data_IF_601047131672
#
_entry.id   IF_601047131672
#
_cell.length_a   1.000
_cell.length_b   1.000
_cell.length_c   1.000
_cell.angle_alpha   90.00
_cell.angle_beta   90.00
_cell.angle_gamma   90.00
#
_symmetry.space_group_name_H-M   'P 1'
#
loop_
_entity.id
_entity.type
_entity.pdbx_description
1 polymer ?
#
# COMPACT_ATOMS: atom_id res chain seq x y z
N UNK A 1 7.54 -36.10 -18.22
CA UNK A 1 8.55 -35.09 -19.26
C UNK A 1 9.55 -34.83 -18.12
N UNK A 2 10.41 -35.23 -17.20
CA UNK A 2 11.77 -34.51 -16.68
C UNK A 2 12.86 -33.20 -17.64
N UNK A 3 12.37 -32.19 -17.09
CA UNK A 3 13.14 -31.12 -17.73
C UNK A 3 14.44 -31.21 -17.35
N UNK A 4 15.68 -31.68 -17.86
CA UNK A 4 16.67 -31.66 -16.97
C UNK A 4 16.99 -29.39 -17.27
N UNK A 5 17.49 -29.35 -16.43
CA UNK A 5 17.98 -27.87 -16.23
C UNK A 5 19.36 -28.37 -16.64
N UNK A 6 20.40 -27.45 -17.68
CA UNK A 6 21.57 -27.71 -17.93
C UNK A 6 22.30 -27.41 -16.64
N UNK A 7 23.59 -27.91 -16.45
CA UNK A 7 24.40 -27.36 -15.01
C UNK A 7 24.58 -26.12 -15.60
N UNK A 8 24.21 -24.71 -14.56
CA UNK A 8 24.47 -23.49 -14.88
C UNK A 8 23.64 -22.40 -15.25
N UNK A 9 22.31 -22.88 -15.28
CA UNK A 9 21.64 -22.69 -15.89
C UNK A 9 20.57 -21.74 -14.64
N UNK A 10 20.31 -20.35 -14.35
CA UNK A 10 19.62 -19.92 -13.36
C UNK A 10 18.09 -20.32 -13.18
N UNK A 11 17.79 -20.87 -12.50
CA UNK A 11 16.58 -20.58 -11.73
C UNK A 11 15.52 -19.32 -12.10
N UNK A 12 14.09 -19.62 -12.40
CA UNK A 12 13.63 -18.63 -12.35
C UNK A 12 13.63 -17.73 -11.55
N UNK A 13 13.67 -18.10 -9.73
CA UNK A 13 13.77 -17.35 -8.80
C UNK A 13 15.01 -16.82 -8.45
N UNK A 14 16.14 -17.45 -8.75
CA UNK A 14 17.47 -17.11 -9.11
C UNK A 14 17.50 -15.56 -10.12
N UNK A 15 17.09 -15.51 -11.29
CA UNK A 15 16.62 -14.43 -12.17
C UNK A 15 15.52 -13.58 -11.66
N UNK A 16 14.53 -13.77 -11.29
CA UNK A 16 13.65 -13.13 -10.24
C UNK A 16 14.28 -12.25 -9.58
N UNK A 17 15.17 -12.89 -8.19
CA UNK A 17 16.44 -12.07 -7.28
C UNK A 17 17.39 -10.82 -7.91
N UNK A 18 17.82 -11.90 -8.70
CA UNK A 18 18.76 -10.84 -9.86
C UNK A 18 17.98 -9.52 -10.05
N UNK A 19 16.94 -9.78 -10.73
CA UNK A 19 16.21 -8.27 -11.51
C UNK A 19 15.32 -7.33 -10.48
N UNK A 20 15.28 -8.28 -8.93
CA UNK A 20 14.81 -7.23 -8.31
C UNK A 20 15.75 -5.95 -7.78
N UNK A 21 16.94 -6.75 -7.58
CA UNK A 21 17.78 -5.58 -7.44
C UNK A 21 18.68 -4.32 -7.86
N UNK A 22 18.27 -5.04 -9.63
CA UNK A 22 18.19 -4.09 -10.72
C UNK A 22 16.94 -3.22 -11.17
N UNK A 23 15.83 -3.48 -10.42
CA UNK A 23 14.64 -2.30 -10.51
C UNK A 23 14.81 -1.51 -9.17
N UNK A 24 15.07 -2.27 -8.10
CA UNK A 24 15.83 -0.95 -6.77
C UNK A 24 16.94 -0.43 -6.96
N UNK A 25 17.87 -0.69 -7.98
CA UNK A 25 19.12 0.18 -8.13
C UNK A 25 18.21 1.48 -9.09
N UNK A 26 17.42 0.85 -9.72
CA UNK A 26 16.62 2.00 -10.79
C UNK A 26 16.38 3.33 -9.95
N UNK A 27 15.24 2.19 -9.29
CA UNK A 27 14.45 3.28 -8.22
C UNK A 27 15.00 3.99 -7.18
N UNK A 28 16.39 3.61 -7.08
CA UNK A 28 17.56 4.75 -6.00
C UNK A 28 17.56 5.67 -6.74
N UNK A 29 17.75 5.87 -7.97
CA UNK A 29 17.97 7.33 -8.95
C UNK A 29 16.99 7.82 -9.15
N UNK A 30 17.85 8.65 -9.65
CA UNK A 30 16.72 9.78 -10.71
C UNK A 30 17.00 9.25 -12.06
N UNK A 31 15.31 8.75 -12.62
CA UNK A 31 15.45 8.49 -13.83
C UNK A 31 14.28 8.39 -15.15
N UNK A 32 13.88 8.51 -16.21
CA UNK A 32 13.52 9.19 -17.17
C UNK A 32 12.27 8.05 -17.47
N UNK A 33 10.76 8.24 -17.96
CA UNK A 33 10.16 7.33 -18.44
C UNK A 33 10.62 7.06 -19.93
N UNK A 34 11.86 7.36 -20.28
CA UNK A 34 12.48 6.69 -21.35
C UNK A 34 13.16 5.80 -20.98
N UNK A 35 14.08 5.92 -19.94
CA UNK A 35 15.17 4.57 -19.80
C UNK A 35 14.18 3.48 -18.74
N UNK A 36 13.11 3.56 -18.11
CA UNK A 36 12.14 2.94 -17.43
C UNK A 36 11.53 1.84 -18.74
N UNK A 37 11.22 2.63 -19.81
CA UNK A 37 10.36 2.05 -21.06
C UNK A 37 11.65 1.16 -21.54
N UNK A 38 12.98 1.68 -21.88
CA UNK A 38 14.35 1.33 -22.59
C UNK A 38 14.47 -0.18 -21.55
N UNK A 39 14.72 0.00 -20.60
CA UNK A 39 14.78 -0.73 -19.60
C UNK A 39 13.68 -1.98 -19.37
N UNK A 40 12.33 -2.08 -19.66
CA UNK A 40 11.53 -2.94 -19.84
C UNK A 40 11.76 -4.02 -21.30
N UNK A 41 12.21 -3.28 -22.01
CA UNK A 41 12.07 -3.62 -23.15
C UNK A 41 13.27 -4.35 -23.58
N UNK A 42 14.85 -4.39 -22.79
CA UNK A 42 15.98 -5.12 -22.85
C UNK A 42 15.94 -6.64 -22.45
N UNK A 43 14.72 -6.73 -21.26
CA UNK A 43 14.69 -8.52 -21.03
C UNK A 43 13.81 -8.90 -21.33
N UNK A 44 13.35 -9.86 -22.32
CA UNK A 44 12.00 -10.20 -22.79
C UNK A 44 11.76 -11.16 -21.87
N UNK A 45 11.74 -11.82 -21.20
CA UNK A 45 11.89 -12.49 -20.17
C UNK A 45 10.62 -12.44 -19.10
N UNK A 46 10.04 -13.19 -18.70
CA UNK A 46 8.83 -13.48 -17.81
C UNK A 46 9.24 -13.07 -16.04
N UNK A 47 10.38 -13.40 -15.81
CA UNK A 47 11.01 -12.96 -14.44
C UNK A 47 10.91 -11.57 -14.11
N UNK A 48 11.21 -11.01 -15.18
CA UNK A 48 11.36 -9.20 -15.16
C UNK A 48 9.99 -8.05 -14.64
N UNK A 49 9.31 -8.89 -15.32
CA UNK A 49 7.69 -8.26 -14.89
C UNK A 49 7.15 -8.36 -13.47
N UNK A 50 7.63 -9.95 -13.44
CA UNK A 50 7.66 -10.24 -11.75
C UNK A 50 8.64 -9.58 -10.48
N UNK A 51 9.93 -9.54 -11.05
CA UNK A 51 10.48 -9.07 -10.43
C UNK A 51 10.29 -7.24 -10.28
N UNK A 52 9.32 -6.41 -11.43
CA UNK A 52 9.06 -5.40 -10.73
C UNK A 52 7.89 -5.22 -9.90
N UNK A 53 7.36 -6.23 -9.68
CA UNK A 53 5.97 -5.99 -8.56
C UNK A 53 6.67 -5.99 -7.58
N UNK A 54 7.84 -7.13 -7.15
CA UNK A 54 8.00 -7.45 -5.90
C UNK A 54 8.76 -6.43 -5.63
N UNK A 55 9.76 -5.82 -6.44
CA UNK A 55 10.88 -4.48 -6.67
C UNK A 55 9.96 -3.12 -5.58
N UNK A 56 8.92 -2.97 -6.63
CA UNK A 56 8.38 -2.16 -6.17
C UNK A 56 7.43 -1.52 -4.60
N UNK A 57 7.19 -3.12 -4.32
CA UNK A 57 6.63 -3.13 -3.18
C UNK A 57 7.93 -2.94 -2.10
N UNK A 58 9.05 -3.82 -2.51
CA UNK A 58 10.17 -3.58 -1.35
C UNK A 58 10.60 -2.41 -1.34
N UNK A 59 10.76 -1.95 -2.42
CA UNK A 59 11.29 -0.52 -2.31
C UNK A 59 10.03 0.86 -1.70
N UNK A 60 8.94 0.75 -1.49
CA UNK A 60 8.14 1.11 -0.87
C UNK A 60 8.29 0.92 0.70
N UNK A 61 9.19 0.10 1.03
CA UNK A 61 9.40 -0.25 2.79
C UNK A 61 10.54 0.82 3.07
N UNK A 62 11.68 1.13 2.42
CA UNK A 62 12.73 2.57 2.12
C UNK A 62 12.46 3.78 2.10
N UNK A 63 11.12 3.66 0.62
CA UNK A 63 10.97 5.03 0.39
C UNK A 63 9.46 5.36 0.08
N UNK A 64 8.47 4.68 1.06
CA UNK A 64 7.40 5.10 0.78
C UNK A 64 6.59 6.07 0.26
N UNK A 65 7.31 7.62 0.72
CA UNK A 65 7.15 8.76 0.08
C UNK A 65 7.36 8.73 -1.53
N UNK A 66 8.38 8.42 -2.28
CA UNK A 66 8.72 7.94 -3.76
C UNK A 66 7.36 7.66 -4.27
N UNK A 67 6.40 6.31 -3.59
CA UNK A 67 5.66 5.72 -4.27
C UNK A 67 4.94 6.07 -5.36
N UNK A 68 4.42 6.91 -5.17
CA UNK A 68 3.21 7.87 -6.09
C UNK A 68 3.89 8.14 -7.69
N UNK A 69 5.17 9.11 -7.38
CA UNK A 69 5.28 9.59 -8.67
C UNK A 69 6.42 7.75 -9.33
N UNK A 70 6.94 7.40 -9.16
CA UNK A 70 7.44 5.87 -9.41
C UNK A 70 6.09 5.12 -10.33
N UNK A 71 5.08 5.00 -9.27
CA UNK A 71 3.95 3.55 -9.86
C UNK A 71 3.31 4.66 -10.64
N UNK A 72 3.18 6.28 -10.82
CA UNK A 72 2.52 7.09 -12.02
C UNK A 72 3.63 6.54 -13.18
N UNK A 73 5.17 6.96 -13.22
CA UNK A 73 5.43 6.89 -14.41
C UNK A 73 5.46 5.78 -14.78
N UNK A 74 5.17 4.41 -14.01
CA UNK A 74 4.76 2.76 -14.68
C UNK A 74 3.97 2.69 -15.26
N UNK A 75 2.65 3.43 -14.86
CA UNK A 75 1.52 3.34 -15.43
C UNK A 75 1.85 4.26 -16.85
N UNK A 76 2.27 5.01 -17.22
CA UNK A 76 2.60 5.91 -18.43
C UNK A 76 3.15 4.79 -19.43
N UNK A 77 4.53 4.23 -18.67
CA UNK A 77 4.93 3.30 -19.66
C UNK A 77 4.22 2.28 -19.91
N UNK A 78 3.35 1.84 -19.33
CA UNK A 78 2.70 0.29 -19.55
C UNK A 78 1.20 0.97 -20.23
N UNK A 79 0.95 1.94 -20.15
CA UNK A 79 0.06 2.54 -21.01
C UNK A 79 0.17 2.92 -22.30
N UNK A 80 1.78 2.96 -22.79
CA UNK A 80 2.27 3.20 -23.93
C UNK A 80 2.10 2.50 -24.88
N UNK A 81 1.12 2.63 -26.16
CA UNK A 81 0.83 1.24 -26.86
C UNK A 81 2.05 0.52 -27.59
N UNK A 82 3.03 0.86 -27.52
CA UNK A 82 4.10 -0.27 -27.70
C UNK A 82 4.33 -1.52 -26.73
N UNK A 83 4.01 -0.73 -25.75
CA UNK A 83 4.25 -1.88 -24.51
C UNK A 83 3.02 -2.24 -23.92
N UNK A 84 1.72 -1.74 -23.89
CA UNK A 84 0.37 -2.78 -24.38
C UNK A 84 0.40 -4.10 -24.92
N UNK A 85 1.52 -4.42 -25.67
CA UNK A 85 1.24 -5.65 -26.78
C UNK A 85 2.99 -6.16 -25.81
N UNK A 86 3.69 -5.77 -25.15
CA UNK A 86 5.54 -6.31 -25.33
C UNK A 86 4.80 -6.99 -24.51
N UNK A 87 5.41 -8.87 -25.14
CA UNK A 87 5.77 -9.84 -25.29
C UNK A 87 6.74 -10.81 -24.40
N UNK A 88 7.15 -11.18 -23.60
CA UNK A 88 7.82 -11.79 -23.33
C UNK A 88 7.82 -13.24 -22.43
N UNK A 89 8.90 -14.53 -22.81
CA UNK A 89 9.25 -15.92 -22.62
C UNK A 89 8.99 -16.10 -21.16
N UNK A 90 8.43 -17.40 -21.10
CA UNK A 90 8.83 -17.60 -19.55
C UNK A 90 9.47 -19.00 -19.59
N UNK A 91 9.77 -20.22 -18.73
CA UNK A 91 10.70 -21.13 -18.91
C UNK A 91 10.42 -22.28 -19.44
N UNK A 92 8.98 -22.34 -19.89
CA UNK A 92 8.27 -22.95 -20.80
C UNK A 92 8.12 -22.32 -22.20
N UNK A 93 8.69 -21.76 -22.86
CA UNK A 93 8.90 -20.92 -23.62
C UNK A 93 7.22 -20.37 -24.21
N UNK A 94 6.72 -20.03 -23.49
CA UNK A 94 5.38 -19.58 -23.40
C UNK A 94 5.56 -17.89 -23.82
N UNK A 95 4.75 -17.38 -24.68
CA UNK A 95 4.90 -15.94 -24.63
C UNK A 95 3.66 -15.35 -24.28
N UNK A 96 3.67 -14.48 -23.33
CA UNK A 96 3.32 -13.69 -22.06
C UNK A 96 3.08 -12.30 -22.38
N UNK A 97 2.00 -11.44 -21.76
CA UNK A 97 2.07 -10.08 -22.29
C UNK A 97 3.06 -9.53 -21.00
N UNK A 98 3.66 -8.54 -20.58
CA UNK A 98 4.38 -7.93 -19.65
C UNK A 98 3.76 -7.74 -18.84
N UNK A 99 2.69 -6.70 -19.25
CA UNK A 99 1.10 -5.62 -18.33
C UNK A 99 1.00 -6.99 -17.60
N UNK A 100 0.40 -7.73 -17.33
CA UNK A 100 -0.62 -9.02 -16.52
C UNK A 100 0.64 -9.38 -15.97
N UNK A 101 1.43 -9.95 -15.68
CA UNK A 101 2.50 -10.60 -15.14
C UNK A 101 2.98 -9.14 -14.31
N UNK A 102 2.95 -8.55 -14.59
CA UNK A 102 3.42 -6.95 -13.60
C UNK A 102 2.16 -6.71 -12.69
N UNK A 103 1.29 -6.61 -13.20
CA UNK A 103 -0.38 -6.62 -12.33
C UNK A 103 -0.47 -7.62 -11.14
N UNK A 104 -0.61 -8.82 -11.70
CA UNK A 104 -0.34 -9.84 -10.79
C UNK A 104 0.74 -10.27 -9.86
N UNK A 105 1.69 -9.84 -9.73
CA UNK A 105 2.94 -9.97 -9.13
C UNK A 105 3.06 -9.36 -7.88
N UNK A 106 2.69 -7.60 -8.65
CA UNK A 106 2.49 -6.31 -7.39
C UNK A 106 1.30 -6.48 -6.70
N UNK A 107 0.12 -6.91 -7.13
CA UNK A 107 -0.95 -7.67 -6.68
C UNK A 107 -0.78 -8.39 -5.58
N UNK A 108 -0.30 -10.70 -5.85
CA UNK A 108 -0.05 -10.86 -4.60
C UNK A 108 1.05 -10.15 -4.01
N UNK A 109 1.84 -9.78 -4.24
CA UNK A 109 3.10 -9.12 -2.98
C UNK A 109 2.34 -8.27 -2.33
N UNK A 110 2.03 -7.27 -3.10
CA UNK A 110 0.76 -6.34 -1.89
C UNK A 110 0.10 -7.12 -0.69
N UNK A 111 -1.14 -7.88 -1.49
CA UNK A 111 -2.07 -8.83 -0.86
C UNK A 111 -1.20 -9.84 0.69
N UNK A 112 -0.20 -10.41 -0.01
CA UNK A 112 0.56 -11.23 0.75
C UNK A 112 1.17 -10.26 2.06
N UNK A 113 1.40 -9.32 1.81
CA UNK A 113 2.16 -8.42 2.99
C UNK A 113 1.09 -7.27 3.76
N UNK A 114 0.17 -7.10 3.38
CA UNK A 114 -0.80 -6.88 3.56
C UNK A 114 -2.08 -7.74 4.97
N UNK A 115 -1.89 -9.13 4.51
CA UNK A 115 -3.06 -10.22 5.11
C UNK A 115 -1.78 -10.92 6.04
N UNK A 116 -1.01 -11.44 5.10
CA UNK A 116 0.05 -12.38 6.36
C UNK A 116 1.16 -11.71 7.17
N UNK A 117 0.86 -11.53 8.52
CA UNK A 117 1.95 -11.71 9.96
C UNK A 117 3.15 -12.20 9.64
N UNK A 118 4.18 -11.73 8.73
CA UNK A 118 5.25 -11.89 8.76
C UNK A 118 6.32 -11.99 10.06
N UNK A 119 6.11 -12.48 11.13
CA UNK A 119 7.00 -12.56 11.99
C UNK A 119 6.74 -13.41 13.15
N UNK A 120 7.50 -14.29 13.89
CA UNK A 120 7.45 -14.76 15.21
C UNK A 120 7.15 -13.93 16.55
N UNK A 121 6.49 -14.47 17.37
CA UNK A 121 5.81 -13.60 18.27
C UNK A 121 6.50 -12.75 19.08
N UNK A 122 7.93 -11.84 18.39
CA UNK A 122 8.58 -11.14 19.33
C UNK A 122 8.63 -9.71 19.03
N UNK A 123 7.52 -9.11 17.89
CA UNK A 123 7.67 -7.74 17.99
C UNK A 123 6.28 -7.20 17.35
N UNK A 124 5.11 -7.00 18.11
CA UNK A 124 4.27 -6.57 17.66
C UNK A 124 4.16 -5.31 18.26
N UNK A 125 4.36 -3.96 17.01
CA UNK A 125 4.49 -2.90 17.39
C UNK A 125 4.31 -1.74 15.75
N UNK A 126 4.27 -0.69 15.74
CA UNK A 126 4.20 0.14 14.44
C UNK A 126 5.80 -0.06 13.61
N UNK A 127 6.56 -0.17 14.37
CA UNK A 127 8.16 -0.52 13.98
C UNK A 127 8.61 -1.89 14.38
N UNK A 128 9.03 -2.34 13.20
CA UNK A 128 10.29 -4.05 13.91
C UNK A 128 11.83 -3.26 13.74
N UNK A 129 12.04 -3.55 14.63
CA UNK A 129 13.58 -3.54 14.71
C UNK A 129 14.11 -4.04 13.04
N UNK A 130 15.33 -3.21 12.66
CA UNK A 130 15.92 -3.57 11.18
C UNK A 130 17.08 -4.54 11.65
N UNK A 131 17.90 -5.14 11.06
CA UNK A 131 18.37 -6.47 11.38
C UNK A 131 20.35 -5.86 11.74
N UNK A 132 20.25 -4.28 12.15
CA UNK A 132 21.41 -3.70 12.48
C UNK A 132 21.09 -3.17 13.79
N UNK A 133 22.19 -2.41 14.04
CA UNK A 133 22.39 -1.02 15.22
C UNK A 133 21.40 -0.34 15.60
N UNK A 134 19.72 -0.89 15.89
CA UNK A 134 18.72 -0.14 16.34
C UNK A 134 18.57 1.25 16.10
N UNK A 135 19.37 2.00 15.10
CA UNK A 135 18.90 3.65 15.22
C UNK A 135 17.72 3.94 14.00
N UNK A 136 17.58 2.50 12.85
CA UNK A 136 16.23 2.38 11.86
C UNK A 136 15.55 1.74 11.99
N UNK A 137 14.42 2.57 13.06
CA UNK A 137 13.15 1.33 12.35
C UNK A 137 12.30 1.59 11.44
N UNK A 138 12.21 0.42 11.12
CA UNK A 138 11.53 -0.11 9.86
C UNK A 138 9.84 0.21 10.33
N UNK A 139 9.15 0.35 9.66
CA UNK A 139 7.25 0.24 9.17
C UNK A 139 6.72 -0.87 9.67
N UNK A 140 6.08 -1.48 10.14
CA UNK A 140 5.27 -2.43 9.43
C UNK A 140 4.62 -2.94 8.53
N UNK A 141 5.52 -3.70 7.50
CA UNK A 141 4.41 -4.28 6.38
C UNK A 141 3.16 -3.85 5.58
N UNK A 142 2.24 -4.47 6.89
CA UNK A 142 0.69 -3.80 6.12
C UNK A 142 0.70 -2.04 6.10
N UNK A 143 1.61 -1.78 7.13
CA UNK A 143 1.04 -0.12 6.90
C UNK A 143 2.12 0.25 5.13
N UNK A 144 2.63 0.02 5.07
CA UNK A 144 3.66 0.09 4.00
C UNK A 144 3.27 -0.37 2.75
N UNK A 145 2.39 -1.66 2.71
CA UNK A 145 1.11 -2.00 1.62
C UNK A 145 0.31 -1.14 1.48
N UNK A 146 -0.32 -0.33 2.65
CA UNK A 146 -1.68 0.74 2.77
C UNK A 146 -1.24 1.31 1.83
N UNK A 147 0.14 1.94 1.88
CA UNK A 147 0.60 3.29 1.05
C UNK A 147 1.17 3.00 -0.19
N UNK A 148 1.49 1.66 -0.56
CA UNK A 148 1.56 1.18 -1.74
C UNK A 148 0.47 0.84 -2.76
N UNK A 149 -0.96 0.37 -1.93
CA UNK A 149 -2.25 0.16 -2.67
C UNK A 149 -2.59 1.93 -2.85
N UNK A 150 -2.47 2.97 -2.09
CA UNK A 150 -3.20 4.36 -2.28
C UNK A 150 -2.10 4.99 -3.24
N UNK A 151 -1.15 4.27 -3.64
CA UNK A 151 -0.16 5.43 -4.36
C UNK A 151 -0.85 4.65 -6.07
N UNK A 152 -0.87 3.26 -5.98
CA UNK A 152 -1.18 2.54 -7.14
C UNK A 152 -3.03 3.00 -7.68
N UNK A 153 -3.80 3.52 -6.39
CA UNK A 153 -5.33 3.58 -6.78
C UNK A 153 -4.93 5.33 -7.36
N UNK A 154 -3.93 6.33 -6.42
CA UNK A 154 -4.56 7.64 -7.02
C UNK A 154 -3.93 7.71 -8.29
N UNK A 155 -3.07 7.21 -8.68
CA UNK A 155 -2.18 7.07 -9.79
C UNK A 155 -2.70 6.31 -11.18
N UNK A 156 -4.01 5.37 -10.29
CA UNK A 156 -4.88 4.74 -11.34
C UNK A 156 -4.14 3.64 -11.78
N UNK A 157 -3.22 2.94 -11.35
CA UNK A 157 -2.24 2.05 -11.88
C UNK A 157 -3.41 0.81 -11.71
N UNK A 158 -3.92 0.53 -10.48
CA UNK A 158 -4.94 -0.27 -9.92
C UNK A 158 -6.20 -0.03 -9.66
N UNK A 159 -7.27 -0.57 -9.68
CA UNK A 159 -8.54 -0.23 -8.68
C UNK A 159 -8.21 -0.84 -7.21
N UNK A 160 -9.00 0.13 -6.61
CA UNK A 160 -9.16 -0.45 -5.14
C UNK A 160 -9.56 -2.05 -4.55
N UNK A 161 -10.60 -2.37 -5.65
CA UNK A 161 -11.73 -3.52 -5.30
C UNK A 161 -10.56 -4.77 -5.19
N UNK A 162 -9.56 -4.74 -5.38
CA UNK A 162 -8.42 -6.18 -5.31
C UNK A 162 -7.65 -5.59 -3.77
N UNK A 163 -8.19 -4.91 -3.37
CA UNK A 163 -7.43 -4.57 -1.76
C UNK A 163 -8.06 -4.15 -0.64
N UNK A 164 -9.75 -4.07 -0.90
CA UNK A 164 -10.96 -4.13 0.33
C UNK A 164 -11.04 -4.76 1.29
N UNK A 165 -10.16 -6.20 1.26
CA UNK A 165 -9.92 -6.91 2.47
C UNK A 165 -9.25 -6.26 3.73
N UNK A 166 -8.24 -5.69 3.59
CA UNK A 166 -7.57 -5.33 4.65
C UNK A 166 -8.29 -3.94 5.67
N UNK A 167 -9.22 -2.95 5.05
CA UNK A 167 -9.72 -2.07 5.00
C UNK A 167 -10.73 -2.58 5.58
N UNK A 168 -11.73 -3.85 5.85
CA UNK A 168 -12.59 -4.45 6.47
C UNK A 168 -12.23 -4.74 8.06
N UNK A 169 -11.33 -5.55 7.85
CA UNK A 169 -10.67 -5.68 9.04
C UNK A 169 -10.22 -4.89 9.84
N UNK A 170 -9.50 -3.83 9.44
CA UNK A 170 -9.00 -2.59 10.48
C UNK A 170 -10.44 -1.80 10.87
N UNK A 171 -11.57 -1.86 10.01
CA UNK A 171 -12.57 -0.96 10.43
C UNK A 171 -13.77 -2.02 11.39
N UNK A 172 -13.22 -3.09 11.52
CA UNK A 172 -14.36 -4.16 11.90
C UNK A 172 -15.21 -3.96 11.70
N UNK A 173 -15.97 -4.32 10.51
CA UNK A 173 -17.44 -3.82 10.01
C UNK A 173 -18.17 -5.12 10.35
N UNK A 174 -19.32 -4.60 11.02
CA UNK A 174 -19.80 -6.01 11.88
C UNK A 174 -20.60 -7.02 10.30
N UNK A 175 -19.88 -8.42 10.40
CA UNK A 175 -20.35 -9.33 9.18
C UNK A 175 -20.03 -8.93 8.28
N UNK A 176 -18.62 -8.31 8.27
CA UNK A 176 -18.08 -8.54 7.06
C UNK A 176 -16.08 -8.34 7.60
N UNK A 177 -16.13 -9.07 8.61
CA UNK A 177 -14.53 -9.36 8.74
C UNK A 177 -14.45 -9.51 10.61
N UNK A 178 -13.74 -10.13 11.05
CA UNK A 178 -13.13 -10.32 12.06
C UNK A 178 -12.29 -9.95 12.72
N UNK A 179 -12.45 -9.33 14.22
CA UNK A 179 -11.40 -8.53 15.09
C UNK A 179 -10.38 -9.35 15.01
N UNK A 180 -8.91 -8.79 14.60
CA UNK A 180 -7.57 -9.87 14.95
C UNK A 180 -7.55 -9.84 16.41
N UNK A 181 -7.23 -11.15 16.66
CA UNK A 181 -7.06 -11.77 18.04
C UNK A 181 -5.72 -10.79 18.63
N UNK A 182 -5.27 -10.39 18.40
CA UNK A 182 -3.77 -9.70 18.79
C UNK A 182 -4.32 -8.07 18.69
N UNK A 183 -4.38 -7.25 19.84
CA UNK A 183 -4.65 -6.07 19.77
C UNK A 183 -3.38 -5.55 18.90
N UNK A 184 -2.07 -6.12 18.93
CA UNK A 184 -0.97 -5.01 18.59
C UNK A 184 -1.60 -4.67 16.67
N UNK A 185 -2.19 -6.18 16.35
CA UNK A 185 -2.27 -6.50 15.02
C UNK A 185 -3.69 -5.80 14.60
N UNK A 186 -4.80 -5.26 15.23
CA UNK A 186 -5.60 -4.68 15.40
C UNK A 186 -5.47 -3.42 14.96
N UNK A 187 -4.42 -2.93 15.97
CA UNK A 187 -4.14 -1.96 15.33
C UNK A 187 -3.28 -1.12 14.36
N UNK A 188 -2.88 -1.89 13.84
CA UNK A 188 -2.06 -2.41 12.40
C UNK A 188 -2.93 -1.79 11.30
N UNK A 189 -4.15 -2.81 11.70
CA UNK A 189 -4.85 -2.90 10.13
C UNK A 189 -5.82 -1.45 10.27
N UNK A 190 -6.16 -0.89 11.76
CA UNK A 190 -6.89 0.03 11.62
C UNK A 190 -5.80 1.15 11.21
N UNK A 191 -4.82 1.81 11.84
CA UNK A 191 -4.44 2.17 11.13
C UNK A 191 -3.93 2.41 9.64
N UNK A 192 -4.00 0.84 8.66
CA UNK A 192 -3.70 0.61 7.34
C UNK A 192 -4.89 1.41 6.79
N UNK A 193 -6.09 1.34 7.51
CA UNK A 193 -7.17 1.74 7.12
C UNK A 193 -7.84 3.57 7.07
N UNK A 194 -6.95 4.07 8.42
CA UNK A 194 -6.76 5.33 8.37
C UNK A 194 -5.90 6.14 7.06
N UNK A 195 -4.84 5.08 6.51
CA UNK A 195 -3.63 6.13 5.84
C UNK A 195 -4.77 5.43 4.13
N UNK A 196 -5.28 4.58 4.11
CA UNK A 196 -6.13 4.85 3.04
C UNK A 196 -7.37 5.61 2.75
N UNK A 197 -8.15 5.73 3.64
CA UNK A 197 -9.35 6.91 4.45
C UNK A 197 -8.74 8.28 3.76
N UNK A 198 -7.68 8.31 4.57
CA UNK A 198 -7.19 9.86 4.50
C UNK A 198 -6.18 10.13 2.86
N UNK A 199 -5.86 9.03 2.68
CA UNK A 199 -5.19 9.42 1.25
C UNK A 199 -6.02 9.56 -0.55
N UNK A 200 -7.08 8.98 0.29
CA UNK A 200 -8.52 8.24 -1.22
C UNK A 200 -9.70 9.53 -1.04
N UNK A 201 -9.69 9.71 -0.25
CA UNK A 201 -10.57 11.24 0.68
C UNK A 201 -12.05 10.24 0.97
N UNK A 202 -12.94 10.53 1.90
CA UNK A 202 -13.68 10.00 2.45
C UNK A 202 -14.89 9.15 2.08
N UNK A 203 -15.31 10.35 0.72
CA UNK A 203 -16.46 9.79 -0.03
C UNK A 203 -16.13 8.56 -1.02
N UNK A 204 -15.02 8.38 -1.45
CA UNK A 204 -14.36 7.43 -2.56
C UNK A 204 -13.90 5.97 -1.68
N UNK A 205 -13.08 6.22 -0.73
CA UNK A 205 -13.21 5.16 0.84
C UNK A 205 -14.30 4.35 0.85
N UNK A 206 -15.74 5.42 1.25
CA UNK A 206 -16.83 4.65 1.31
C UNK A 206 -17.62 4.26 0.82
N UNK A 207 -17.60 4.70 -0.61
CA UNK A 207 -18.54 3.99 -2.02
C UNK A 207 -17.75 2.46 -1.79
N UNK A 208 -16.54 2.30 -1.63
CA UNK A 208 -15.76 1.28 -1.98
C UNK A 208 -16.18 0.26 -0.62
N UNK A 209 -16.53 0.56 0.56
CA UNK A 209 -16.72 -0.29 1.39
C UNK A 209 -18.29 -0.44 1.33
N UNK A 210 -18.89 0.61 0.23
CA UNK A 210 -21.05 0.32 0.53
C UNK A 210 -20.97 -1.04 -0.53
N UNK A 211 -21.59 -1.89 0.24
CA UNK A 211 -22.28 -3.34 -0.07
C UNK A 211 -23.29 -2.83 0.40
N UNK A 212 -24.25 -2.86 -1.03
CA UNK A 212 -26.01 -2.32 -0.38
C UNK A 212 -26.33 -4.04 0.21
N UNK A 213 -26.06 -5.10 -0.49
CA UNK A 213 -26.23 -6.09 0.27
C UNK A 213 -25.59 -7.01 0.94
N UNK A 214 -24.30 -6.25 1.78
CA UNK A 214 -24.17 -6.46 2.83
C UNK A 214 -24.60 -5.38 4.23
N UNK A 215 -25.58 -4.86 4.12
CA UNK A 215 -26.08 -3.37 4.58
C UNK A 215 -25.05 -2.37 4.72
N UNK A 216 -24.16 -2.54 3.93
CA UNK A 216 -23.11 -1.13 4.27
C UNK A 216 -23.23 -0.44 3.91
N UNK A 217 -23.64 1.25 5.17
CA UNK A 217 -24.11 2.57 4.67
C UNK A 217 -22.41 3.35 5.39
N UNK A 218 -23.11 4.80 4.75
CA UNK A 218 -21.86 5.78 4.91
C UNK A 218 -22.10 5.67 6.15
N UNK A 219 -22.80 5.39 7.11
CA UNK A 219 -23.05 5.74 8.70
C UNK A 219 -22.72 4.51 9.14
N UNK A 220 -22.82 3.40 8.74
CA UNK A 220 -21.98 2.22 9.34
C UNK A 220 -20.10 2.71 9.81
N UNK A 221 -19.65 3.19 8.21
CA UNK A 221 -18.24 3.56 8.37
C UNK A 221 -17.56 4.14 9.34
N UNK A 222 -18.35 5.33 9.21
CA UNK A 222 -18.60 6.34 10.47
C UNK A 222 -18.67 5.43 11.99
N UNK A 223 -19.60 4.65 12.55
CA UNK A 223 -19.91 4.24 13.71
C UNK A 223 -18.94 3.38 13.86
N UNK A 224 -17.96 2.81 12.88
CA UNK A 224 -16.92 1.67 13.12
C UNK A 224 -15.52 2.70 13.50
N UNK A 225 -15.41 3.44 12.72
CA UNK A 225 -14.23 5.04 13.01
C UNK A 225 -14.54 5.51 14.66
N UNK A 226 -15.76 5.85 14.86
CA UNK A 226 -16.19 6.14 16.57
C UNK A 226 -16.13 5.16 17.08
N UNK A 227 -16.34 3.73 17.06
CA UNK A 227 -16.07 2.40 17.61
C UNK A 227 -14.97 2.05 18.35
N UNK A 228 -13.77 2.39 16.74
CA UNK A 228 -12.14 1.99 17.07
C UNK A 228 -11.84 3.23 17.80
N UNK A 229 -12.32 4.60 18.20
CA UNK A 229 -11.39 5.75 18.95
C UNK A 229 -12.14 4.99 20.12
N UNK A 230 -13.50 4.66 20.36
CA UNK A 230 -14.12 4.84 22.18
C UNK A 230 -13.01 3.84 22.37
N UNK A 231 -13.27 2.19 22.05
CA UNK A 231 -12.48 1.68 22.51
C UNK A 231 -10.73 1.59 22.40
N UNK A 232 -9.99 2.51 21.91
CA UNK A 232 -8.84 2.98 22.18
C UNK A 232 -8.08 1.82 21.67
N UNK A 233 -8.58 1.58 20.55
CA UNK A 233 -7.49 0.54 19.46
C UNK A 233 -6.15 1.16 18.92
N UNK A 234 -6.26 2.34 18.50
CA UNK A 234 -5.49 3.04 18.08
C UNK A 234 -4.18 4.11 19.37
N UNK A 235 -2.94 2.88 19.92
CA UNK A 235 -2.26 3.97 20.47
C UNK A 235 -1.40 4.70 19.82
N UNK A 236 -0.97 4.88 19.17
CA UNK A 236 0.16 5.64 18.45
C UNK A 236 0.16 7.03 17.59
N UNK A 237 0.13 7.91 19.21
CA UNK A 237 -0.51 9.41 18.53
C UNK A 237 -0.26 9.84 17.31
N UNK A 238 0.91 9.67 16.73
CA UNK A 238 0.46 10.28 14.70
C UNK A 238 -0.54 9.72 14.09
N UNK A 239 -0.92 8.69 14.52
CA UNK A 239 -2.23 7.78 13.90
C UNK A 239 -3.53 8.32 14.65
N UNK A 240 -3.07 8.58 15.99
CA UNK A 240 -4.65 8.85 16.52
C UNK A 240 -4.61 10.39 16.04
N UNK A 241 -3.66 11.27 15.87
CA UNK A 241 -3.27 12.46 14.71
C UNK A 241 -4.38 12.54 13.42
N UNK A 242 -4.19 11.36 12.65
CA UNK A 242 -4.73 11.16 11.56
C UNK A 242 -6.39 11.47 11.69
N UNK A 243 -6.92 11.05 12.76
CA UNK A 243 -8.11 11.09 13.15
C UNK A 243 -8.61 12.27 14.00
N UNK A 244 -7.70 13.11 13.41
CA UNK A 244 -7.06 14.63 14.19
C UNK A 244 -7.24 15.81 13.28
N UNK A 245 -6.43 15.45 11.92
CA UNK A 245 -5.82 16.45 11.03
C UNK A 245 -6.66 16.44 9.85
N UNK A 246 -7.13 17.47 9.66
CA UNK A 246 -7.12 18.33 7.74
C UNK A 246 -6.95 19.71 8.21
N UNK A 247 -5.61 20.33 7.33
CA UNK A 247 -5.56 22.21 7.15
C UNK A 247 -6.00 22.55 7.38
N UNK A 248 -6.22 23.59 8.59
CA UNK A 248 -6.29 25.40 8.30
C UNK A 248 -5.70 25.69 9.35
N UNK A 249 -4.70 26.89 8.35
CA UNK A 249 -3.06 27.49 9.24
C UNK A 249 -4.33 28.51 9.75
N UNK A 250 -4.64 28.52 10.75
CA UNK A 250 -4.83 29.33 11.91
C UNK A 250 -6.07 28.86 13.23
N UNK A 251 -5.09 28.44 14.20
CA UNK A 251 -5.84 28.76 15.04
C UNK A 251 -4.90 28.04 16.31
N UNK A 252 -4.64 29.15 17.20
CA UNK A 252 -4.09 29.48 18.32
C UNK A 252 -4.42 28.06 19.39
N UNK A 253 -3.09 27.80 20.13
CA UNK A 253 -2.88 26.74 20.81
C UNK A 253 -3.50 26.98 22.48
N UNK A 254 -4.52 27.01 22.90
CA UNK A 254 -4.87 26.46 24.75
C UNK A 254 -6.27 25.41 24.74
N UNK A 255 -6.79 25.19 24.18
CA UNK A 255 -8.30 24.77 24.54
C UNK A 255 -8.88 23.88 23.33
N UNK A 256 -8.19 23.23 22.59
CA UNK A 256 -8.79 22.55 22.03
C UNK A 256 -8.79 21.11 22.29
N UNK A 257 -9.81 20.62 23.39
CA UNK A 257 -10.24 19.21 24.05
C UNK A 257 -10.34 18.62 22.71
N UNK A 258 -9.69 17.11 23.45
CA UNK A 258 -9.61 15.84 22.67
C UNK A 258 -11.29 15.71 21.92
N UNK A 259 -12.20 16.18 22.21
CA UNK A 259 -13.72 16.19 21.60
C UNK A 259 -13.88 16.76 19.93
N UNK A 260 -13.17 17.65 19.75
CA UNK A 260 -13.70 18.18 18.20
C UNK A 260 -12.93 17.83 17.49
N UNK A 261 -11.83 16.72 17.60
CA UNK A 261 -11.08 16.14 16.17
C UNK A 261 -11.58 15.12 15.14
N UNK A 262 -11.79 13.98 16.16
CA UNK A 262 -12.82 13.44 15.02
C UNK A 262 -14.27 13.88 14.40
N UNK A 263 -14.55 14.79 14.82
CA UNK A 263 -15.57 15.23 14.30
C UNK A 263 -15.16 15.88 12.86
N UNK A 264 -14.25 16.16 12.61
CA UNK A 264 -14.00 16.75 11.30
C UNK A 264 -13.62 15.14 10.25
N UNK A 265 -13.19 14.30 10.44
CA UNK A 265 -12.95 12.64 9.62
C UNK A 265 -14.64 12.47 9.55
N UNK A 266 -15.34 11.86 10.52
CA UNK A 266 -16.81 12.41 10.56
C UNK A 266 -17.78 13.43 9.91
N UNK A 267 -17.31 14.50 9.70
CA UNK A 267 -17.78 15.90 8.77
C UNK A 267 -17.53 15.71 7.81
N UNK A 268 -16.01 15.27 7.10
CA UNK A 268 -15.82 15.14 6.06
C UNK A 268 -16.71 13.59 5.28
N UNK A 269 -16.38 12.63 5.68
CA UNK A 269 -17.80 11.29 5.87
C UNK A 269 -18.97 12.03 5.25
N UNK A 270 -20.01 12.74 6.31
CA UNK A 270 -21.34 13.55 6.19
C UNK A 270 -21.18 14.69 5.10
N UNK A 271 -20.09 15.29 4.81
CA UNK A 271 -19.75 16.12 3.92
C UNK A 271 -19.94 15.73 2.55
N UNK A 272 -19.65 14.64 2.53
CA UNK A 272 -19.00 13.92 1.10
C UNK A 272 -17.87 14.40 0.80
N UNK A 273 -16.53 14.64 1.29
CA UNK A 273 -15.78 15.11 1.25
C UNK A 273 -14.92 14.20 0.01
N UNK A 274 -14.66 14.89 -1.04
CA UNK A 274 -13.58 13.87 -1.99
C UNK A 274 -11.81 14.40 -2.84
N UNK A 275 -11.70 15.56 -1.11
CA UNK A 275 -10.22 15.79 -1.00
C UNK A 275 -9.60 14.50 -0.73
N UNK A 276 -8.36 14.71 -1.49
CA UNK A 276 -7.69 13.49 -2.05
C UNK A 276 -6.48 13.77 -1.43
N UNK A 277 -5.48 13.33 -0.39
CA UNK A 277 -3.67 13.68 -0.01
C UNK A 277 -3.37 12.69 -0.34
N UNK A 278 -1.52 13.40 -0.78
CA UNK A 278 -0.48 12.80 -1.43
C UNK A 278 -0.57 11.58 -0.15
N UNK A 279 0.18 10.31 -1.12
CA UNK A 279 0.85 9.32 -0.36
C UNK A 279 2.41 10.18 0.85
N UNK A 280 3.00 10.88 0.26
CA UNK A 280 3.81 11.86 1.03
C UNK A 280 3.30 12.87 2.24
N UNK A 281 2.37 13.50 1.89
CA UNK A 281 2.07 14.19 3.00
C UNK A 281 1.46 13.33 3.76
N UNK A 282 0.46 12.26 4.22
CA UNK A 282 0.33 11.33 4.97
C UNK A 282 1.31 10.75 5.66
N UNK A 283 2.43 9.98 4.76
CA UNK A 283 3.39 9.46 4.69
C UNK A 283 4.22 10.85 5.99
N UNK A 284 4.47 11.57 5.70
CA UNK A 284 5.83 12.60 6.70
C UNK A 284 4.54 12.76 8.22
N UNK A 285 3.18 13.09 7.95
CA UNK A 285 2.27 12.90 8.93
C UNK A 285 2.83 11.97 10.23
N UNK A 286 2.57 10.86 9.80
CA UNK A 286 2.53 9.48 10.69
C UNK A 286 3.81 9.23 10.86
N UNK A 287 5.23 9.84 10.39
CA UNK A 287 6.70 9.06 10.68
C UNK A 287 7.67 9.87 10.60
N UNK A 288 7.80 10.83 10.04
CA UNK A 288 8.67 12.13 10.11
C UNK A 288 9.08 12.28 11.29
N UNK A 289 10.11 12.66 11.43
CA UNK A 289 10.97 12.76 12.66
C UNK A 289 10.00 14.34 12.98
N UNK A 290 10.36 15.10 14.13
CA UNK A 290 9.40 15.90 14.82
C UNK A 290 11.02 16.80 14.95
#
# INVERSE_FOLDING_TARGET
MTTIVPPGAQTYEEKVAQFIDMWMDLFSNPFTTGELRATIKKYPIAAFPDALGIALWRFSLIHPNLMEPIVANIRIVLKNKKLQHFRVTNEAGMSMKFGPIFYQSFGDTVSDFAHNDWGPPEEIGIFRKSDGDGSSRRIHPILVSAFAIAAAHRTKLMTIDDYCSMTLDGLQIPGLGEAPESRDVQELAAIAALILFETQGAEQYTKLLYSPEAGGSYELVLKCLEDLRRKGIIRYLPAVKLLEVSRSPAVNSKYLTTFSLMQKIVKNVEKHDREERSVSDVYDELFAPE
#
